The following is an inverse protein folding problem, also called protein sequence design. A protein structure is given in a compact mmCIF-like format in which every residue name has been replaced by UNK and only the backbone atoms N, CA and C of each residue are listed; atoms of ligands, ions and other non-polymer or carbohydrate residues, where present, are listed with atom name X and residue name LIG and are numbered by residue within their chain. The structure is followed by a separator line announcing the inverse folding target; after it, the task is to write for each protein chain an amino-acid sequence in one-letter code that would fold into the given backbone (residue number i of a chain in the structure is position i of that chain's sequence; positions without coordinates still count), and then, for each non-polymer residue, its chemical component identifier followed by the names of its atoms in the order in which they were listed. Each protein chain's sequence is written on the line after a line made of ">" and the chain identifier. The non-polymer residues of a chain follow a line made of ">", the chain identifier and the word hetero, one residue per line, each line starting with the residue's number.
data_IF_814091807624
#
_entry.id   IF_814091807624
#
_cell.length_a   1.000
_cell.length_b   1.000
_cell.length_c   1.000
_cell.angle_alpha   90.00
_cell.angle_beta   90.00
_cell.angle_gamma   90.00
#
_symmetry.space_group_name_H-M   'P 1'
#
loop_
_entity.id
_entity.type
_entity.pdbx_description
1 polymer ?
#
# COMPACT_ATOMS: atom_id res chain seq x y z
N UNK A 1 -25.01 17.74 -39.21
CA UNK A 1 -25.02 18.06 -37.55
C UNK A 1 -24.57 16.68 -37.19
N UNK A 2 -23.45 15.92 -37.33
CA UNK A 2 -23.54 14.44 -36.58
C UNK A 2 -23.84 14.42 -35.19
N UNK A 3 -24.85 13.44 -34.97
CA UNK A 3 -25.23 13.29 -33.65
C UNK A 3 -24.22 12.64 -33.15
N UNK A 4 -23.30 12.99 -31.96
CA UNK A 4 -22.35 12.23 -31.39
C UNK A 4 -23.61 11.23 -30.07
N UNK A 5 -23.27 9.54 -30.55
CA UNK A 5 -23.96 8.75 -30.42
C UNK A 5 -22.74 8.26 -29.31
N UNK A 6 -23.49 8.81 -27.97
CA UNK A 6 -23.17 7.94 -26.30
C UNK A 6 -23.42 6.59 -26.54
N UNK A 7 -22.37 5.54 -27.32
CA UNK A 7 -23.15 4.33 -26.64
C UNK A 7 -22.80 4.02 -25.42
N UNK A 8 -23.76 3.34 -24.56
CA UNK A 8 -24.02 3.66 -23.32
C UNK A 8 -22.54 2.87 -22.23
N UNK A 9 -21.52 4.16 -22.76
CA UNK A 9 -20.69 3.78 -21.44
C UNK A 9 -21.23 4.81 -20.23
N UNK A 10 -21.21 4.38 -19.14
CA UNK A 10 -21.45 4.39 -17.71
C UNK A 10 -20.33 4.57 -17.20
N UNK A 11 -19.74 6.04 -17.76
CA UNK A 11 -18.38 6.25 -17.18
C UNK A 11 -18.83 6.49 -15.03
N UNK A 12 -18.37 5.90 -14.85
CA UNK A 12 -18.06 5.85 -13.26
C UNK A 12 -17.11 6.62 -13.41
N UNK A 13 -16.89 7.65 -12.06
CA UNK A 13 -15.48 7.94 -11.54
C UNK A 13 -14.30 7.25 -10.83
N UNK A 14 -12.99 7.53 -11.58
CA UNK A 14 -12.07 6.34 -11.59
C UNK A 14 -11.59 5.27 -10.38
N UNK A 15 -12.77 5.70 -9.27
CA UNK A 15 -12.43 4.88 -7.71
C UNK A 15 -14.04 3.93 -8.14
N UNK A 16 -14.83 4.26 -8.31
CA UNK A 16 -15.77 3.89 -8.63
C UNK A 16 -16.53 2.90 -10.07
N UNK A 17 -16.87 1.91 -9.06
CA UNK A 17 -17.19 0.67 -10.29
C UNK A 17 -18.62 -0.14 -9.96
N UNK A 18 -19.15 -0.89 -10.92
CA UNK A 18 -20.09 -1.83 -11.07
C UNK A 18 -21.14 -0.88 -11.95
N UNK A 19 -22.53 -1.42 -12.33
CA UNK A 19 -23.50 -1.16 -13.18
C UNK A 19 -23.99 0.13 -12.70
N UNK A 20 -24.05 0.73 -11.65
CA UNK A 20 -24.63 1.46 -10.72
C UNK A 20 -23.29 2.41 -10.07
N UNK A 21 -22.20 2.50 -10.24
CA UNK A 21 -21.34 2.99 -9.69
C UNK A 21 -20.93 3.57 -8.31
N UNK A 22 -21.67 2.57 -7.26
CA UNK A 22 -22.05 2.09 -6.05
C UNK A 22 -20.93 1.10 -5.56
N UNK A 23 -19.93 1.19 -5.96
CA UNK A 23 -18.86 -0.04 -5.47
C UNK A 23 -17.80 1.07 -5.44
N UNK A 24 -17.11 1.53 -4.21
CA UNK A 24 -16.16 2.63 -3.89
C UNK A 24 -14.85 1.23 -4.03
N UNK A 25 -13.89 1.12 -4.78
CA UNK A 25 -12.48 0.57 -4.31
C UNK A 25 -11.21 1.61 -5.19
N UNK A 26 -10.10 1.79 -3.92
CA UNK A 26 -9.47 2.40 -3.94
C UNK A 26 -7.85 1.97 -3.61
N UNK A 27 -7.32 1.51 -5.06
CA UNK A 27 -5.97 1.50 -4.62
C UNK A 27 -5.44 1.78 -3.69
N UNK A 28 -4.67 1.20 -2.96
CA UNK A 28 -3.92 2.19 -1.59
C UNK A 28 -2.23 2.95 -2.21
N UNK A 29 -2.44 3.96 -1.96
CA UNK A 29 -1.19 4.84 -2.23
C UNK A 29 -0.46 4.50 -1.28
N UNK A 30 -0.75 3.84 -0.47
CA UNK A 30 0.30 3.95 1.28
C UNK A 30 0.15 2.60 1.72
N UNK A 31 1.07 2.46 2.73
CA UNK A 31 2.15 1.17 3.15
C UNK A 31 0.93 0.11 3.88
N UNK A 32 0.19 0.95 4.64
CA UNK A 32 -0.22 0.33 5.45
C UNK A 32 -2.19 0.15 5.44
N UNK A 33 -2.54 0.45 3.98
CA UNK A 33 -3.99 0.15 3.28
C UNK A 33 -3.95 -1.14 2.63
N UNK A 34 -2.95 -1.93 2.69
CA UNK A 34 -2.85 -2.99 1.67
C UNK A 34 -2.23 -3.02 0.37
N UNK A 35 -1.93 -4.16 -0.47
CA UNK A 35 -0.90 -4.44 -1.33
C UNK A 35 -2.16 -5.05 -2.57
N UNK A 36 -2.55 -4.37 -2.96
CA UNK A 36 -3.89 -5.23 -4.38
C UNK A 36 -3.61 -3.92 -5.00
N UNK A 37 -4.63 -4.37 -5.83
CA UNK A 37 -4.98 -3.45 -7.12
C UNK A 37 -6.66 -3.55 -7.53
N UNK A 38 -7.54 -2.49 -7.74
CA UNK A 38 -8.66 -2.65 -8.25
C UNK A 38 -8.70 -3.28 -9.68
N UNK A 39 -9.52 -4.29 -10.16
CA UNK A 39 -9.40 -4.82 -11.25
C UNK A 39 -10.94 -4.07 -11.95
N UNK A 40 -11.14 -4.62 -13.50
CA UNK A 40 -12.55 -3.49 -13.76
C UNK A 40 -13.64 -3.77 -13.65
N UNK A 41 -13.94 -4.43 -12.87
CA UNK A 41 -15.30 -4.70 -11.82
C UNK A 41 -15.52 -3.92 -10.58
N UNK A 42 -13.87 -3.42 -10.13
CA UNK A 42 -13.89 -2.89 -8.72
C UNK A 42 -13.98 -3.51 -7.51
N UNK A 43 -13.35 -5.01 -7.74
CA UNK A 43 -13.08 -5.77 -6.72
C UNK A 43 -11.54 -5.99 -6.40
N UNK A 44 -11.21 -5.83 -5.42
CA UNK A 44 -9.37 -5.88 -4.62
C UNK A 44 -8.77 -7.05 -5.25
N UNK A 45 -7.70 -7.29 -6.23
CA UNK A 45 -7.18 -8.44 -6.25
C UNK A 45 -5.54 -7.98 -5.67
N UNK A 46 -5.05 -9.19 -5.13
CA UNK A 46 -3.94 -9.18 -4.47
C UNK A 46 -2.51 -8.52 -5.51
N UNK A 47 -2.03 -7.98 -5.20
CA UNK A 47 -0.24 -8.27 -6.16
C UNK A 47 0.51 -9.79 -5.73
N UNK A 48 0.92 -10.34 -6.47
CA UNK A 48 1.56 -11.11 -6.84
C UNK A 48 2.20 -11.70 -5.71
N UNK A 49 1.96 -13.07 -4.49
CA UNK A 49 2.27 -13.11 -3.50
C UNK A 49 1.78 -12.72 -1.99
N UNK A 50 0.83 -11.56 -2.13
CA UNK A 50 0.26 -11.03 -1.00
C UNK A 50 -0.98 -11.95 -0.48
N UNK A 51 -1.56 -12.04 0.41
CA UNK A 51 -2.56 -12.72 1.07
C UNK A 51 -2.83 -12.45 2.68
N UNK A 52 -3.86 -12.39 3.64
CA UNK A 52 -4.93 -13.58 2.61
C UNK A 52 -5.95 -12.33 1.37
N UNK A 53 -6.41 -13.00 0.82
CA UNK A 53 -7.07 -12.56 -0.52
C UNK A 53 -7.97 -11.42 -0.28
N UNK A 54 -8.49 -11.42 0.77
CA UNK A 54 -9.05 -10.50 1.34
C UNK A 54 -8.89 -9.13 1.90
N UNK A 55 -7.28 -9.01 2.09
CA UNK A 55 -7.06 -8.12 3.02
C UNK A 55 -5.39 -7.54 1.73
N UNK A 56 -4.96 -8.76 1.61
CA UNK A 56 -3.57 -8.71 1.10
C UNK A 56 -2.54 -7.53 1.87
N UNK A 57 -2.63 -8.03 3.36
CA UNK A 57 -1.32 -7.35 4.22
C UNK A 57 -0.38 -8.23 4.50
N UNK A 58 -0.34 -9.42 4.34
CA UNK A 58 0.97 -10.29 4.30
C UNK A 58 1.33 -11.24 3.13
N UNK A 59 2.57 -10.54 2.62
CA UNK A 59 3.19 -11.21 2.07
C UNK A 59 3.73 -12.95 2.09
N UNK A 60 3.35 -13.84 0.99
CA UNK A 60 3.50 -14.97 1.02
C UNK A 60 4.67 -15.05 0.43
N UNK A 61 5.10 -14.89 -0.38
CA UNK A 61 6.83 -14.97 -1.00
C UNK A 61 7.50 -14.34 -0.24
N UNK A 62 8.73 -15.33 0.07
CA UNK A 62 9.87 -15.00 0.72
C UNK A 62 10.72 -13.93 -0.55
N UNK A 63 11.34 -13.23 0.48
CA UNK A 63 12.13 -11.75 -0.16
C UNK A 63 13.19 -11.55 -1.09
N UNK A 64 13.36 -12.89 -1.63
CA UNK A 64 14.37 -13.47 -2.69
C UNK A 64 13.46 -13.40 -3.56
N UNK A 65 12.24 -13.68 -4.01
CA UNK A 65 11.71 -13.77 -5.15
C UNK A 65 10.47 -12.40 -5.50
N UNK A 66 10.80 -11.26 -4.56
CA UNK A 66 9.89 -10.23 -4.84
C UNK A 66 10.74 -9.05 -5.95
N UNK A 67 10.67 -9.17 -7.12
CA UNK A 67 10.93 -8.90 -8.13
C UNK A 67 10.29 -6.89 -8.09
N UNK A 68 9.98 -6.69 -7.47
CA UNK A 68 8.79 -5.15 -7.11
C UNK A 68 10.25 -4.64 -6.77
N UNK A 69 11.33 -5.00 -5.89
CA UNK A 69 12.23 -4.20 -5.42
C UNK A 69 13.50 -4.65 -5.95
N UNK A 70 14.15 -4.12 -6.89
CA UNK A 70 14.85 -4.34 -7.92
C UNK A 70 16.67 -5.10 -6.89
N UNK A 71 16.73 -6.13 -6.61
CA UNK A 71 17.66 -7.05 -6.45
C UNK A 71 19.08 -6.27 -6.01
N UNK A 72 18.94 -5.65 -5.17
CA UNK A 72 20.56 -5.48 -4.19
C UNK A 72 20.60 -6.10 -2.45
N UNK A 73 18.95 -4.92 -2.02
CA UNK A 73 18.98 -5.45 -0.24
C UNK A 73 17.53 -5.51 -0.28
N UNK A 74 16.85 -5.46 -0.94
CA UNK A 74 15.24 -5.51 -0.48
C UNK A 74 14.87 -4.71 0.78
N UNK A 75 13.98 -4.74 1.27
CA UNK A 75 13.19 -4.11 2.56
C UNK A 75 13.85 -4.74 3.33
N UNK A 76 14.33 -4.31 4.84
CA UNK A 76 14.62 -4.45 5.66
C UNK A 76 14.33 -4.81 6.57
N UNK A 77 14.07 -5.68 7.75
CA UNK A 77 13.53 -5.37 9.04
C UNK A 77 12.17 -5.85 8.95
N UNK A 78 11.62 -6.57 7.96
CA UNK A 78 10.16 -7.05 8.07
C UNK A 78 9.55 -5.92 6.74
N UNK A 79 10.25 -4.74 6.01
CA UNK A 79 9.30 -4.01 5.79
C UNK A 79 8.97 -4.80 4.56
N UNK A 80 7.83 -4.12 3.74
CA UNK A 80 7.36 -4.24 2.73
C UNK A 80 7.60 -3.84 1.11
N UNK A 81 7.30 -4.16 -0.07
CA UNK A 81 7.60 -3.46 -1.26
C UNK A 81 6.47 -2.75 -1.80
N UNK A 82 6.30 -1.47 -2.01
CA UNK A 82 5.42 -1.26 -2.74
C UNK A 82 5.38 -0.29 -3.54
N UNK A 83 5.37 -0.74 -4.84
CA UNK A 83 5.24 0.42 -6.01
C UNK A 83 6.50 1.28 -6.00
N UNK A 84 7.55 0.19 -6.23
CA UNK A 84 9.40 0.24 -6.01
C UNK A 84 9.66 0.91 -4.47
N UNK A 85 8.84 1.76 -3.84
CA UNK A 85 8.89 2.12 -2.29
C UNK A 85 8.76 0.80 -1.08
N UNK A 86 9.90 1.04 -0.01
CA UNK A 86 9.87 0.47 0.97
C UNK A 86 9.03 0.47 2.10
N UNK A 87 8.20 0.02 2.35
CA UNK A 87 6.97 -0.13 4.12
C UNK A 87 6.91 -0.72 4.62
N UNK A 88 7.62 0.12 5.87
CA UNK A 88 8.35 0.15 6.93
C UNK A 88 7.84 -1.07 8.14
N UNK A 89 8.05 -1.36 8.83
CA UNK A 89 7.32 -1.78 10.21
C UNK A 89 7.31 -0.62 10.80
N UNK A 90 6.06 -0.36 11.92
CA UNK A 90 5.87 0.58 13.02
C UNK A 90 6.96 1.13 13.55
N UNK A 91 8.50 0.57 13.79
CA UNK A 91 9.81 0.54 14.66
C UNK A 91 10.79 0.61 13.70
N UNK A 92 10.67 0.99 12.37
CA UNK A 92 11.64 1.42 11.49
C UNK A 92 11.28 2.49 10.93
N UNK A 93 11.95 3.11 10.25
CA UNK A 93 12.58 4.24 8.78
C UNK A 93 13.47 3.96 8.17
N UNK A 94 13.60 4.73 7.36
CA UNK A 94 14.52 5.04 6.07
C UNK A 94 14.30 4.33 4.84
N UNK A 95 14.57 4.35 3.40
CA UNK A 95 14.06 4.05 2.21
C UNK A 95 14.21 2.92 2.71
N UNK A 96 14.81 1.81 2.94
CA UNK A 96 15.14 0.47 3.09
C UNK A 96 14.51 -0.45 4.39
N UNK A 97 14.47 0.11 4.88
CA UNK A 97 13.47 0.33 6.34
C UNK A 97 15.18 0.07 7.62
N UNK A 98 16.17 0.37 7.84
CA UNK A 98 17.64 0.46 8.23
C UNK A 98 17.85 0.80 9.54
N UNK A 99 16.71 1.76 9.40
CA UNK A 99 16.79 2.35 10.74
C UNK A 99 16.29 2.36 11.90
N UNK A 100 16.26 1.77 12.77
CA UNK A 100 15.19 1.86 13.90
C UNK A 100 14.58 3.23 13.95
N UNK A 101 13.23 3.02 13.76
CA UNK A 101 12.44 4.41 14.86
C UNK A 101 12.42 4.84 16.39
N UNK A 102 13.05 6.57 16.69
CA UNK A 102 13.16 6.64 18.03
C UNK A 102 12.14 6.95 18.29
N UNK A 103 10.93 6.23 19.15
CA UNK A 103 9.80 6.63 19.48
C UNK A 103 9.87 8.43 20.46
N UNK A 104 10.78 8.37 20.90
CA UNK A 104 11.65 9.66 21.70
C UNK A 104 12.49 10.54 21.09
N UNK A 105 12.72 10.63 19.46
CA UNK A 105 13.37 11.50 18.32
C UNK A 105 13.54 12.71 19.11
N UNK A 106 12.41 13.77 18.65
CA UNK A 106 12.61 15.35 19.06
C UNK A 106 12.06 15.41 20.52
N UNK A 107 11.92 14.15 21.27
CA UNK A 107 10.60 14.76 22.67
C UNK A 107 9.55 15.00 22.27
N UNK A 108 9.20 13.78 21.92
CA UNK A 108 7.34 14.38 21.53
C UNK A 108 6.85 14.51 23.06
N UNK A 109 7.23 14.54 24.33
CA UNK A 109 6.73 14.60 25.35
C UNK A 109 6.63 16.32 25.80
N UNK A 110 5.44 16.57 25.83
CA UNK A 110 5.50 18.18 26.24
C UNK A 110 5.56 18.43 28.00
N UNK A 111 5.55 19.44 27.49
CA UNK A 111 5.94 20.15 29.46
C UNK A 111 7.47 19.50 29.86
N UNK A 112 8.09 19.47 29.32
CA UNK A 112 9.68 19.09 29.46
C UNK A 112 9.20 17.75 30.59
N UNK A 113 8.33 16.44 29.79
CA UNK A 113 8.38 15.12 30.05
C UNK A 113 9.80 14.51 29.51
N UNK A 114 9.98 13.57 30.11
CA UNK A 114 11.40 12.33 29.59
C UNK A 114 10.81 11.87 29.27
N UNK A 115 10.92 11.09 27.68
CA UNK A 115 10.69 10.02 26.64
C UNK A 115 11.63 9.01 27.09
N UNK A 116 11.11 7.85 27.36
CA UNK A 116 11.59 6.84 27.92
C UNK A 116 11.45 5.59 26.69
N UNK A 117 12.18 5.23 25.84
CA UNK A 117 11.93 4.52 25.21
C UNK A 117 12.47 3.01 25.71
N UNK A 118 11.15 2.53 26.01
CA UNK A 118 11.44 1.15 26.65
C UNK A 118 11.49 -0.13 25.55
#
# INVERSE_FOLDING_TARGET
>A
YAGLKCEEKRQCSPTFYGSNCTLLCRAPNSCSEGHFYCNAQGEKECLPGWSPINSCLTKTLPANIDQECSISTGCLNGGSCFNGSCCCPSNFTGSLCETPMNPCGNNPCQHNGLCLST
#
